data_IF_040586240963
#
_entry.id   IF_040586240963
#
_cell.length_a   1.000
_cell.length_b   1.000
_cell.length_c   1.000
_cell.angle_alpha   90.00
_cell.angle_beta   90.00
_cell.angle_gamma   90.00
#
_symmetry.space_group_name_H-M   'P 1'
#
loop_
_entity.id
_entity.type
_entity.pdbx_description
1 polymer ?
#
# COMPACT_ATOMS: atom_id res chain seq x y z
N UNK A 1 -6.10 14.98 -21.50
CA UNK A 1 -6.26 13.31 -21.78
C UNK A 1 -5.09 12.42 -20.95
N UNK A 2 -5.37 12.17 -19.67
CA UNK A 2 -4.39 11.30 -18.94
C UNK A 2 -4.02 10.13 -19.50
N UNK A 3 -2.59 9.81 -20.18
CA UNK A 3 -2.29 8.47 -20.76
C UNK A 3 -1.50 7.64 -19.93
N UNK A 4 -0.88 8.53 -18.57
CA UNK A 4 -0.02 7.76 -17.95
C UNK A 4 -0.23 7.67 -16.70
N UNK A 5 -0.03 7.17 -15.44
CA UNK A 5 0.02 7.16 -14.58
C UNK A 5 0.89 6.66 -13.43
N UNK A 6 1.53 7.71 -12.36
CA UNK A 6 3.32 6.68 -11.87
C UNK A 6 2.30 7.05 -10.63
N UNK A 7 2.21 5.84 -10.08
CA UNK A 7 2.14 5.51 -8.33
C UNK A 7 3.30 5.71 -7.77
N UNK A 8 3.57 6.18 -6.72
CA UNK A 8 4.68 6.40 -5.91
C UNK A 8 4.30 6.36 -4.33
N UNK A 9 4.61 6.45 -3.34
CA UNK A 9 4.78 6.62 -1.72
C UNK A 9 5.83 6.14 -1.35
N UNK A 10 5.60 5.40 0.20
CA UNK A 10 6.22 5.15 1.38
C UNK A 10 6.25 3.69 0.70
N UNK A 11 7.82 3.29 1.34
CA UNK A 11 8.10 2.27 1.01
C UNK A 11 8.50 0.88 2.13
N UNK A 12 8.00 1.81 3.11
CA UNK A 12 7.74 0.95 4.58
C UNK A 12 9.24 1.59 5.20
N UNK A 13 9.77 2.88 5.21
CA UNK A 13 10.66 3.16 5.88
C UNK A 13 10.85 3.36 7.31
N UNK A 14 9.38 4.20 7.45
CA UNK A 14 8.99 4.67 9.06
C UNK A 14 8.90 3.20 9.70
N UNK A 15 9.49 3.44 10.88
CA UNK A 15 9.66 1.90 11.89
C UNK A 15 8.39 2.38 12.98
N UNK A 16 7.91 3.62 13.14
CA UNK A 16 7.03 4.44 13.67
C UNK A 16 5.62 4.12 13.64
N UNK A 17 5.49 3.68 12.31
CA UNK A 17 4.18 3.73 11.59
C UNK A 17 4.62 2.36 10.11
N UNK A 18 4.34 1.31 11.11
CA UNK A 18 4.74 0.03 10.47
C UNK A 18 3.32 -0.26 9.47
N UNK A 19 3.74 -0.52 8.18
CA UNK A 19 2.52 -0.51 7.17
C UNK A 19 2.26 -2.39 7.53
N UNK A 20 1.21 -2.60 7.08
CA UNK A 20 0.37 -3.85 7.14
C UNK A 20 -0.34 -4.23 6.25
N UNK A 21 -1.20 -5.49 5.69
CA UNK A 21 -1.75 -5.88 4.91
C UNK A 21 -3.17 -4.96 4.66
N UNK A 22 -3.84 -4.26 5.66
CA UNK A 22 -4.87 -3.46 5.47
C UNK A 22 -4.18 -2.38 5.18
N UNK A 23 -3.06 -1.75 5.19
CA UNK A 23 -2.76 -0.42 4.41
C UNK A 23 -2.17 -0.45 2.77
N UNK A 24 -1.81 -1.69 2.23
CA UNK A 24 -1.49 -1.93 1.19
C UNK A 24 -3.23 -2.51 0.56
N UNK A 25 -4.22 -3.13 1.14
CA UNK A 25 -5.62 -3.41 0.77
C UNK A 25 -6.07 -1.71 0.09
N UNK A 26 -5.82 -0.98 1.24
CA UNK A 26 -6.05 0.58 1.23
C UNK A 26 -5.83 1.23 0.19
N UNK A 27 -4.33 0.90 -0.49
CA UNK A 27 -4.01 1.93 -1.65
C UNK A 27 -4.16 1.33 -2.70
N UNK A 28 -4.70 -0.11 -2.79
CA UNK A 28 -5.09 -0.96 -4.17
C UNK A 28 -6.40 -0.11 -4.36
N UNK A 29 -7.65 0.16 -3.28
CA UNK A 29 -8.57 0.28 -3.00
C UNK A 29 -8.94 1.92 -3.67
N UNK A 30 -7.78 2.31 -3.34
CA UNK A 30 -7.95 3.95 -3.78
C UNK A 30 -7.75 4.45 -5.13
N UNK A 31 -6.57 3.76 -5.23
CA UNK A 31 -6.23 3.49 -6.71
C UNK A 31 -7.50 3.42 -7.72
N UNK A 32 -8.33 2.12 -7.46
CA UNK A 32 -9.40 1.57 -8.32
C UNK A 32 -10.79 2.57 -8.13
N UNK A 33 -11.11 2.93 -7.00
CA UNK A 33 -11.73 4.25 -6.54
C UNK A 33 -11.32 5.06 -7.32
N UNK A 34 -10.24 5.48 -7.56
CA UNK A 34 -9.66 7.07 -8.47
C UNK A 34 -10.13 6.61 -10.07
N UNK A 35 -9.02 5.43 -10.37
CA UNK A 35 -9.71 5.10 -11.85
C UNK A 35 -11.21 5.36 -11.97
N UNK A 36 -12.24 4.82 -11.17
CA UNK A 36 -13.47 4.61 -11.44
C UNK A 36 -14.08 6.21 -11.60
N UNK A 37 -13.64 6.87 -10.68
CA UNK A 37 -14.40 8.01 -11.13
C UNK A 37 -13.50 9.19 -11.62
N UNK A 38 -12.18 8.98 -12.42
CA UNK A 38 -11.85 9.41 -13.33
C UNK A 38 -12.20 9.02 -14.61
N UNK A 39 -12.92 7.66 -14.66
CA UNK A 39 -13.70 7.13 -15.77
C UNK A 39 -12.16 6.98 -16.92
N UNK A 40 -11.29 6.32 -16.12
CA UNK A 40 -9.94 5.62 -16.75
C UNK A 40 -10.21 4.44 -16.64
N UNK A 41 -9.98 3.47 -17.61
CA UNK A 41 -9.89 2.55 -18.20
C UNK A 41 -8.53 1.90 -18.09
N UNK A 42 -8.16 0.75 -17.28
CA UNK A 42 -6.52 0.48 -17.32
C UNK A 42 -5.91 -0.24 -18.58
N UNK A 43 -7.15 0.00 -19.73
CA UNK A 43 -6.42 -0.92 -20.59
C UNK A 43 -5.82 0.54 -21.61
N UNK A 44 -6.18 1.50 -21.21
CA UNK A 44 -6.16 2.96 -22.18
C UNK A 44 -4.88 3.56 -21.78
N UNK A 45 -4.68 3.24 -20.11
CA UNK A 45 -3.47 4.23 -19.14
C UNK A 45 -2.53 2.72 -19.53
N UNK A 46 -1.05 3.99 -19.34
CA UNK A 46 0.01 3.51 -18.77
C UNK A 46 0.35 3.37 -17.23
N UNK A 47 0.55 2.63 -16.54
CA UNK A 47 1.11 2.29 -15.44
C UNK A 47 2.51 2.87 -14.97
N UNK A 48 3.05 3.63 -14.46
CA UNK A 48 4.88 3.79 -14.03
C UNK A 48 4.85 3.50 -12.64
N UNK A 49 5.62 3.42 -12.45
CA UNK A 49 6.11 3.48 -10.81
C UNK A 49 8.04 3.25 -10.81
N UNK A 50 8.28 3.16 -9.51
CA UNK A 50 9.92 2.95 -9.13
C UNK A 50 9.84 1.41 -8.67
N UNK A 51 8.70 0.62 -8.77
CA UNK A 51 9.22 -0.87 -8.38
C UNK A 51 9.56 -1.51 -7.02
N UNK A 52 9.63 -0.02 -6.17
CA UNK A 52 9.65 0.11 -4.28
C UNK A 52 8.52 -1.07 -4.05
N UNK A 53 8.88 -2.00 -2.44
CA UNK A 53 7.88 -2.15 -1.62
C UNK A 53 6.53 -0.88 -1.50
N UNK A 54 5.78 -1.82 -1.53
CA UNK A 54 4.37 -1.22 -0.57
C UNK A 54 3.84 0.21 -1.41
N UNK A 55 3.80 1.00 -1.84
CA UNK A 55 2.79 2.00 -2.57
C UNK A 55 3.15 1.77 -3.95
N UNK A 56 4.56 1.91 -4.41
CA UNK A 56 4.87 1.43 -5.44
C UNK A 56 4.18 0.10 -6.26
N UNK A 57 4.50 -1.05 -4.92
CA UNK A 57 3.82 -2.23 -5.22
C UNK A 57 2.76 -2.29 -6.09
N UNK A 58 1.65 -1.43 -6.13
CA UNK A 58 0.36 -0.95 -5.96
C UNK A 58 0.42 -1.19 -7.26
N UNK A 59 1.12 -0.54 -8.25
CA UNK A 59 1.63 -0.41 -9.80
C UNK A 59 1.57 -2.37 -10.46
N UNK A 60 2.22 -2.58 -9.65
CA UNK A 60 2.52 -4.35 -9.83
C UNK A 60 1.36 -5.20 -9.76
N UNK A 61 1.13 -5.00 -8.75
CA UNK A 61 -0.40 -5.75 -8.20
C UNK A 61 -1.58 -5.68 -9.29
N UNK A 62 -2.09 -4.71 -9.76
CA UNK A 62 -2.60 -4.24 -10.43
C UNK A 62 -2.51 -4.13 -12.27
N UNK A 63 -1.22 -4.47 -12.37
CA UNK A 63 -0.55 -4.84 -13.97
C UNK A 63 -1.25 -6.60 -13.86
N UNK A 64 -1.02 -7.14 -12.56
CA UNK A 64 -0.27 -8.49 -12.28
C UNK A 64 -2.25 -8.92 -12.58
N UNK A 65 -3.39 -8.21 -11.99
CA UNK A 65 -4.77 -8.50 -12.30
C UNK A 65 -5.22 -7.98 -13.40
N UNK A 66 -4.59 -7.14 -14.26
CA UNK A 66 -5.63 -6.56 -15.39
C UNK A 66 -4.31 -6.52 -16.23
N UNK A 67 -3.96 -7.61 -16.90
CA UNK A 67 -2.26 -7.89 -17.68
C UNK A 67 -2.85 -7.50 -19.38
N UNK A 68 -3.74 -6.91 -19.59
CA UNK A 68 -4.26 -5.75 -20.59
C UNK A 68 -3.42 -4.53 -20.79
N UNK A 69 -3.36 -3.91 -19.54
CA UNK A 69 -2.58 -2.78 -19.36
C UNK A 69 -1.63 -2.76 -19.71
N UNK A 70 -0.83 -1.90 -19.33
CA UNK A 70 0.77 -1.21 -19.19
C UNK A 70 1.57 -0.79 -18.80
N UNK A 71 2.12 -1.58 -18.02
CA UNK A 71 3.36 -1.05 -16.86
C UNK A 71 4.42 -0.71 -17.16
N UNK A 72 5.25 0.27 -16.96
CA UNK A 72 6.60 0.78 -16.87
C UNK A 72 7.44 0.89 -15.50
N UNK A 73 8.39 0.12 -14.91
CA UNK A 73 8.50 0.08 -13.77
C UNK A 73 10.30 0.50 -14.04
N UNK A 74 10.58 1.73 -12.84
CA UNK A 74 11.94 2.22 -13.59
C UNK A 74 12.59 2.15 -11.93
N UNK A 75 13.22 0.56 -12.35
CA UNK A 75 14.00 0.19 -11.02
C UNK A 75 15.67 1.44 -10.56
N UNK A 76 15.86 1.19 -9.28
CA UNK A 76 17.24 1.90 -8.82
C UNK A 76 18.21 1.32 -9.66
N UNK A 77 18.60 -0.12 -9.59
CA UNK A 77 19.58 -1.32 -10.28
C UNK A 77 18.53 -2.27 -10.59
N UNK A 78 19.66 -3.19 -11.32
CA UNK A 78 19.28 -4.44 -11.83
C UNK A 78 18.70 -5.38 -10.70
N UNK A 79 17.77 -6.18 -10.73
CA UNK A 79 17.13 -7.66 -10.16
C UNK A 79 18.09 -8.76 -11.26
N UNK A 80 18.65 -9.56 -9.99
CA UNK A 80 19.11 -11.00 -10.35
C UNK A 80 18.65 -11.70 -9.85
N UNK A 81 18.93 -13.11 -10.22
CA UNK A 81 19.13 -13.95 -9.45
C UNK A 81 20.12 -14.54 -8.05
N UNK A 82 19.20 -15.03 -7.06
CA UNK A 82 20.07 -14.72 -5.40
C UNK A 82 21.49 -15.78 -5.45
N UNK A 83 22.49 -15.77 -5.40
CA UNK A 83 23.06 -16.62 -4.75
C UNK A 83 23.26 -18.60 -5.16
N UNK A 84 21.95 -18.89 -4.45
CA UNK A 84 21.44 -20.28 -4.12
C UNK A 84 20.48 -20.47 -5.54
N UNK A 85 20.30 -19.66 -6.51
CA UNK A 85 19.48 -19.52 -7.21
C UNK A 85 18.22 -19.44 -7.45
N UNK A 86 17.55 -19.52 -6.33
CA UNK A 86 15.89 -20.05 -5.80
C UNK A 86 15.13 -18.31 -5.53
N UNK A 87 15.43 -17.31 -5.78
CA UNK A 87 14.78 -16.29 -5.21
C UNK A 87 15.47 -14.81 -6.52
N UNK A 88 14.28 -14.23 -6.93
CA UNK A 88 15.17 -12.99 -7.66
C UNK A 88 15.63 -11.61 -6.01
N UNK A 89 16.35 -11.15 -6.65
CA UNK A 89 17.07 -9.90 -5.47
C UNK A 89 17.43 -8.55 -6.42
N UNK A 90 17.07 -7.43 -6.03
CA UNK A 90 18.13 -6.08 -6.73
C UNK A 90 19.48 -6.67 -6.08
N UNK A 91 20.67 -6.50 -6.85
CA UNK A 91 21.65 -6.31 -6.92
C UNK A 91 22.34 -5.63 -5.87
N UNK A 92 23.09 -6.27 -4.72
CA UNK A 92 23.59 -5.80 -3.78
C UNK A 92 25.11 -5.57 -3.53
N UNK A 93 25.53 -4.41 -3.23
CA UNK A 93 26.99 -4.27 -4.01
C UNK A 93 28.14 -4.39 -2.56
N UNK A 94 27.56 -5.20 -1.26
CA UNK A 94 27.90 -4.63 -0.23
C UNK A 94 27.94 -3.62 0.61
N UNK A 95 27.45 -2.62 0.06
CA UNK A 95 28.13 -1.12 0.48
C UNK A 95 26.50 -0.98 1.50
N UNK A 96 27.17 -0.10 2.54
CA UNK A 96 25.92 0.27 3.77
C UNK A 96 25.34 1.38 3.18
N UNK A 97 26.07 2.38 2.30
CA UNK A 97 25.13 3.71 1.72
C UNK A 97 24.39 2.95 0.80
N UNK A 98 23.40 3.35 1.04
CA UNK A 98 22.07 3.54 -0.32
C UNK A 98 22.09 4.49 -1.67
N UNK A 99 23.08 5.13 -1.44
CA UNK A 99 23.53 6.13 -2.85
C UNK A 99 24.01 5.18 -3.74
N UNK A 100 25.20 4.66 -2.87
CA UNK A 100 25.95 3.42 -3.84
C UNK A 100 25.64 1.62 -3.84
N UNK A 101 24.54 1.71 -3.03
CA UNK A 101 24.14 0.40 -2.94
C UNK A 101 22.69 0.79 -2.96
N UNK A 102 21.91 0.65 -3.76
CA UNK A 102 20.23 1.54 -3.51
C UNK A 102 19.29 -0.31 -3.57
N UNK A 103 20.49 -1.20 -4.14
CA UNK A 103 19.76 -2.93 -3.84
C UNK A 103 19.50 -3.70 -2.49
N UNK A 104 20.55 -3.07 -1.82
CA UNK A 104 20.63 -3.03 -0.26
C UNK A 104 19.61 -2.80 0.57
N UNK A 105 18.99 -1.37 -0.17
CA UNK A 105 17.72 -1.17 0.60
C UNK A 105 16.51 -1.35 0.09
N UNK A 106 16.67 -1.42 -1.25
CA UNK A 106 15.46 -1.98 -1.89
C UNK A 106 14.89 -3.85 -1.12
N UNK A 107 15.93 -4.04 -1.23
CA UNK A 107 15.96 -5.72 -0.45
C UNK A 107 15.29 -6.15 0.78
N UNK A 108 15.79 -5.06 1.79
CA UNK A 108 15.20 -4.41 3.14
C UNK A 108 13.61 -3.96 3.10
N UNK A 109 13.41 -3.39 2.36
CA UNK A 109 12.14 -3.15 2.05
C UNK A 109 10.85 -4.02 1.36
N UNK A 110 11.65 -4.88 0.77
CA UNK A 110 11.06 -5.81 -0.26
C UNK A 110 10.70 -7.07 0.53
N UNK A 111 11.30 -7.68 1.69
CA UNK A 111 11.47 -8.36 2.39
C UNK A 111 10.53 -8.23 4.08
N UNK A 112 10.43 -6.92 3.88
CA UNK A 112 9.52 -6.05 5.17
C UNK A 112 8.36 -6.66 4.69
N UNK A 113 8.02 -6.14 3.23
CA UNK A 113 6.43 -6.60 2.47
C UNK A 113 5.81 -7.99 2.74
N UNK A 114 7.46 -8.99 2.00
CA UNK A 114 6.72 -10.36 1.98
C UNK A 114 6.52 -10.53 3.40
N UNK A 115 7.16 -10.56 4.39
CA UNK A 115 6.96 -10.93 5.67
C UNK A 115 5.64 -10.21 6.41
N UNK A 116 5.74 -9.11 5.99
CA UNK A 116 3.84 -8.86 6.54
C UNK A 116 2.84 -9.49 4.92
N UNK A 117 3.01 -9.97 4.05
CA UNK A 117 2.16 -9.60 2.94
C UNK A 117 1.50 -11.78 2.44
N UNK A 118 2.86 -12.18 3.28
CA UNK A 118 3.37 -13.65 2.42
C UNK A 118 3.57 -13.56 1.23
N UNK A 119 3.93 -12.45 0.54
CA UNK A 119 3.88 -12.83 -0.71
C UNK A 119 5.42 -11.94 -1.22
N UNK A 120 6.21 -12.52 -2.00
CA UNK A 120 7.46 -12.10 -2.43
C UNK A 120 6.90 -11.12 -3.85
N UNK A 121 7.07 -9.95 -3.49
CA UNK A 121 6.99 -8.84 -4.07
C UNK A 121 8.06 -8.63 -5.27
N UNK A 122 9.27 -9.12 -5.49
CA UNK A 122 10.09 -8.79 -6.17
C UNK A 122 10.12 -10.08 -7.04
N UNK A 123 9.62 -11.25 -7.13
CA UNK A 123 8.96 -12.07 -8.19
C UNK A 123 8.04 -11.74 -8.73
N UNK A 124 6.94 -10.98 -8.36
CA UNK A 124 5.89 -10.00 -8.58
C UNK A 124 6.29 -9.43 -9.78
N UNK A 125 7.25 -8.54 -9.60
CA UNK A 125 7.79 -7.90 -9.90
C UNK A 125 8.54 -8.60 -11.73
N UNK A 126 9.30 -9.56 -11.53
CA UNK A 126 9.63 -10.45 -12.78
C UNK A 126 8.94 -10.75 -13.34
N UNK A 127 7.54 -11.38 -12.35
CA UNK A 127 6.43 -11.92 -13.28
C UNK A 127 5.83 -11.47 -14.13
N UNK A 128 5.81 -9.75 -13.77
CA UNK A 128 5.08 -8.33 -14.39
C UNK A 128 6.32 -8.42 -15.60
N UNK A 129 7.42 -8.81 -15.43
CA UNK A 129 8.17 -8.22 -16.87
C UNK A 129 8.22 -9.62 -17.52
N UNK A 130 7.81 -10.77 -17.51
CA UNK A 130 7.30 -12.10 -18.00
C UNK A 130 6.18 -11.83 -18.89
N UNK A 131 5.17 -11.28 -18.46
CA UNK A 131 4.12 -10.72 -18.83
C UNK A 131 3.50 -9.96 -19.79
N UNK A 132 5.21 -8.95 -19.71
CA UNK A 132 5.26 -7.93 -20.69
C UNK A 132 5.47 -6.32 -20.37
N UNK A 133 5.45 -6.37 -18.64
CA UNK A 133 5.82 -4.85 -18.41
C UNK A 133 7.20 -4.41 -18.77
N UNK A 134 7.18 -2.97 -18.61
CA UNK A 134 8.83 -2.35 -19.33
C UNK A 134 9.63 -2.30 -17.90
N UNK A 135 10.80 -3.07 -17.91
CA UNK A 135 11.53 -2.98 -16.67
C UNK A 135 12.75 -1.92 -17.33
N UNK A 136 12.60 -0.84 -16.88
CA UNK A 136 14.19 -0.12 -17.06
C UNK A 136 15.29 0.51 -16.00
N UNK A 137 16.24 -0.44 -15.86
CA UNK A 137 17.07 -0.31 -14.85
C UNK A 137 18.57 0.87 -15.15
N UNK A 138 18.38 1.75 -16.14
CA UNK A 138 19.15 2.64 -16.84
C UNK A 138 19.58 3.71 -15.79
N UNK A 139 18.62 3.93 -14.54
CA UNK A 139 18.57 4.53 -14.01
C UNK A 139 19.55 4.10 -12.58
N UNK A 140 20.75 5.16 -12.43
CA UNK A 140 21.99 4.75 -11.53
C UNK A 140 21.53 5.40 -10.09
N UNK A 141 20.01 4.68 -9.32
CA UNK A 141 20.16 4.75 -7.87
C UNK A 141 18.42 5.14 -8.12
N UNK A 142 18.04 5.67 -6.69
CA UNK A 142 16.58 6.70 -6.88
C UNK A 142 16.51 7.92 -7.40
N UNK A 143 17.26 8.57 -7.33
CA UNK A 143 17.12 10.23 -7.52
C UNK A 143 16.55 10.27 -9.48
N UNK A 144 17.43 9.24 -10.01
CA UNK A 144 17.48 9.46 -11.29
C UNK A 144 16.31 8.64 -11.53
N UNK A 145 15.86 7.37 -11.04
CA UNK A 145 14.62 6.58 -10.93
C UNK A 145 13.83 7.84 -11.08
N UNK A 146 13.57 8.06 -9.91
CA UNK A 146 12.46 9.48 -9.69
C UNK A 146 12.04 10.17 -10.51
N UNK A 147 13.06 10.76 -11.02
CA UNK A 147 13.23 11.92 -11.73
C UNK A 147 12.55 11.35 -13.21
N UNK A 148 12.34 9.68 -14.01
CA UNK A 148 11.83 9.36 -14.98
C UNK A 148 10.33 9.18 -14.83
N UNK A 149 10.31 8.40 -13.20
CA UNK A 149 8.73 8.64 -12.35
C UNK A 149 8.13 9.42 -12.64
N UNK A 150 8.60 11.36 -12.26
CA UNK A 150 7.80 12.42 -12.31
C UNK A 150 7.22 12.85 -13.38
N UNK A 151 7.48 12.38 -14.49
CA UNK A 151 7.41 12.70 -15.94
C UNK A 151 5.93 12.02 -16.33
N UNK A 152 5.34 11.29 -15.66
CA UNK A 152 3.57 11.22 -16.22
C UNK A 152 2.71 12.09 -16.45
N UNK A 153 1.57 11.89 -17.01
CA UNK A 153 0.48 12.53 -17.13
C UNK A 153 -0.55 13.02 -15.80
N UNK A 154 0.08 12.29 -14.84
CA UNK A 154 -0.99 11.98 -13.15
C UNK A 154 0.08 11.27 -13.03
N UNK A 155 0.28 12.10 -11.59
CA UNK A 155 0.79 11.43 -10.15
C UNK A 155 -0.03 11.21 -8.76
N UNK A 156 0.08 9.81 -8.51
CA UNK A 156 -0.61 9.21 -7.01
C UNK A 156 0.05 8.96 -6.45
N UNK A 157 0.09 9.41 -5.45
CA UNK A 157 1.23 9.53 -3.93
C UNK A 157 0.55 8.85 -2.23
N UNK A 158 1.27 7.73 -2.17
CA UNK A 158 0.53 7.65 -0.99
C UNK A 158 1.62 7.42 -0.23
N UNK A 159 1.09 8.39 0.79
CA UNK A 159 2.27 8.72 2.00
C UNK A 159 1.15 8.80 3.51
N UNK A 160 1.80 8.64 4.63
CA UNK A 160 1.47 9.02 5.78
C UNK A 160 1.35 10.86 6.61
N UNK A 161 1.48 11.65 5.46
CA UNK A 161 1.41 12.75 4.93
C UNK A 161 0.21 13.50 5.10
N UNK A 162 0.02 14.61 6.44
CA UNK A 162 -1.46 15.16 6.11
C UNK A 162 -1.37 16.25 5.25
N UNK A 163 -2.76 16.19 4.19
CA UNK A 163 -2.87 17.53 3.31
C UNK A 163 -2.64 16.61 2.00
N UNK A 164 -2.64 17.88 1.19
CA UNK A 164 -2.24 17.40 -0.64
C UNK A 164 -1.08 17.15 -1.04
N UNK A 165 -0.17 17.22 -0.27
CA UNK A 165 1.41 16.29 -1.12
C UNK A 165 1.82 15.60 0.23
N UNK A 166 2.99 15.09 -0.59
CA UNK A 166 3.68 13.89 0.42
C UNK A 166 4.25 15.32 1.63
N UNK A 167 4.60 14.70 3.31
CA UNK A 167 5.32 15.37 3.82
C UNK A 167 6.74 15.40 3.33
N UNK A 168 7.68 14.55 3.45
CA UNK A 168 8.93 14.75 2.72
C UNK A 168 9.77 13.73 2.24
N UNK A 169 11.13 13.48 2.26
CA UNK A 169 11.88 12.18 1.46
C UNK A 169 11.78 12.32 -0.01
N UNK A 170 11.96 10.94 -0.71
CA UNK A 170 12.18 10.71 -1.78
C UNK A 170 11.13 11.02 -2.28
N UNK A 171 9.45 10.89 -2.22
CA UNK A 171 8.02 10.37 -2.84
C UNK A 171 7.97 12.40 -2.62
N UNK A 172 8.36 13.13 -1.85
CA UNK A 172 8.37 14.47 -1.83
C UNK A 172 8.95 15.07 -3.18
N UNK A 173 10.09 14.74 -2.95
CA UNK A 173 11.18 14.71 -4.44
C UNK A 173 10.46 14.28 -5.91
N UNK A 174 9.90 13.24 -5.95
CA UNK A 174 9.48 12.84 -7.18
C UNK A 174 8.12 14.11 -7.18
N UNK A 175 7.13 13.82 -6.34
CA UNK A 175 6.30 14.81 -6.34
C UNK A 175 6.15 16.18 -6.81
N UNK A 176 7.85 16.61 -6.40
CA UNK A 176 7.84 18.53 -6.60
C UNK A 176 8.57 18.35 -8.41
N UNK A 177 9.32 17.08 -8.71
CA UNK A 177 10.25 16.74 -10.01
C UNK A 177 9.09 17.25 -11.02
N UNK A 178 7.54 16.50 -11.21
CA UNK A 178 6.40 16.31 -11.84
C UNK A 178 5.96 17.87 -12.09
N UNK A 179 5.71 18.07 -13.51
CA UNK A 179 5.19 19.01 -14.19
C UNK A 179 3.74 18.85 -14.27
N UNK A 180 3.16 17.67 -14.02
CA UNK A 180 1.77 17.28 -13.95
C UNK A 180 0.73 18.67 -13.59
N UNK A 181 -0.25 18.61 -14.21
CA UNK A 181 -1.51 19.31 -13.44
C UNK A 181 -2.36 18.59 -12.84
N UNK A 182 -2.25 16.92 -12.73
CA UNK A 182 -3.16 15.97 -12.36
C UNK A 182 -2.37 15.44 -10.99
N UNK A 183 -2.39 16.00 -10.02
CA UNK A 183 -1.05 15.47 -8.63
C UNK A 183 -2.43 15.05 -7.71
N UNK A 184 -2.31 13.80 -7.20
CA UNK A 184 -3.48 13.09 -6.65
C UNK A 184 -2.49 12.78 -4.65
N UNK A 185 -2.91 13.27 -4.17
CA UNK A 185 -2.12 12.91 -2.63
C UNK A 185 -3.15 12.39 -1.96
N UNK A 186 -3.19 10.73 -1.24
CA UNK A 186 -3.63 9.84 -0.38
C UNK A 186 -2.89 9.77 0.69
N UNK A 187 -3.38 10.51 1.88
CA UNK A 187 -3.35 10.31 3.07
C UNK A 187 -3.21 8.43 3.89
N UNK A 188 -2.62 7.95 4.17
CA UNK A 188 -2.38 6.45 4.24
C UNK A 188 -3.09 6.61 5.98
N UNK A 189 -3.97 5.67 6.25
CA UNK A 189 -4.63 5.85 7.93
C UNK A 189 -3.14 5.46 8.84
N UNK A 190 -3.14 6.01 9.46
CA UNK A 190 -2.09 5.61 10.65
C UNK A 190 -2.76 4.30 11.80
N UNK A 191 -4.29 4.28 11.90
CA UNK A 191 -4.59 3.74 13.12
C UNK A 191 -5.09 1.88 12.34
N UNK A 192 -4.91 1.70 10.76
CA UNK A 192 -4.60 0.67 10.66
C UNK A 192 -3.11 -0.09 11.36
N UNK A 193 -2.49 0.35 11.61
CA UNK A 193 -1.52 -0.65 12.62
C UNK A 193 -1.45 -1.01 13.84
N UNK A 194 -2.73 -0.55 14.58
CA UNK A 194 -3.38 -0.75 16.06
C UNK A 194 -3.98 -1.82 15.67
N UNK A 195 -4.83 -1.62 14.81
CA UNK A 195 -6.26 -2.90 14.23
C UNK A 195 -5.54 -4.59 14.42
N UNK A 196 -4.36 -4.86 13.47
CA UNK A 196 -3.55 -6.00 13.30
C UNK A 196 -3.61 -6.42 14.74
N UNK A 197 -3.69 -6.15 15.99
CA UNK A 197 -3.52 -7.16 17.32
C UNK A 197 -4.61 -7.37 17.85
N UNK A 198 -5.96 -7.23 17.20
CA UNK A 198 -6.90 -7.90 17.75
C UNK A 198 -7.74 -8.85 16.13
N UNK A 199 -7.71 -9.93 16.45
CA UNK A 199 -7.90 -11.14 15.25
C UNK A 199 -9.13 -11.63 14.24
N UNK A 200 -10.26 -10.36 15.20
CA UNK A 200 -11.78 -10.38 15.03
C UNK A 200 -12.19 -9.55 13.79
N UNK A 201 -11.28 -8.89 12.97
CA UNK A 201 -12.36 -7.76 12.34
C UNK A 201 -12.18 -8.68 11.08
N UNK A 202 -14.06 -9.34 10.50
CA UNK A 202 -13.89 -9.63 9.17
C UNK A 202 -13.90 -8.32 8.30
N UNK A 203 -13.37 -8.92 7.19
CA UNK A 203 -13.44 -8.27 5.75
C UNK A 203 -14.72 -7.04 5.72
N UNK A 204 -15.68 -7.96 6.10
CA UNK A 204 -16.94 -6.73 6.04
C UNK A 204 -16.46 -5.68 7.11
N UNK A 205 -16.35 -5.66 7.98
CA UNK A 205 -16.39 -4.42 8.75
C UNK A 205 -15.11 -3.32 8.40
N UNK A 206 -14.11 -3.67 7.69
CA UNK A 206 -12.83 -3.03 7.15
C UNK A 206 -13.38 -2.00 6.18
N UNK A 207 -14.65 -2.49 4.71
CA UNK A 207 -15.37 -1.60 4.01
C UNK A 207 -16.18 -0.83 4.81
N UNK A 208 -16.54 -0.54 6.01
CA UNK A 208 -17.30 -0.03 6.64
C UNK A 208 -16.73 1.50 7.26
N UNK A 209 -15.48 0.64 8.06
CA UNK A 209 -14.36 2.15 8.44
C UNK A 209 -14.24 2.58 7.83
N UNK A 210 -13.49 2.28 6.48
CA UNK A 210 -13.30 3.39 5.15
C UNK A 210 -14.06 3.29 4.64
N UNK A 211 -15.26 3.72 4.59
CA UNK A 211 -16.84 4.65 4.40
C UNK A 211 -16.75 5.62 5.17
N UNK A 212 -16.86 5.27 6.61
CA UNK A 212 -17.12 6.32 7.89
C UNK A 212 -15.97 7.23 7.69
N UNK A 213 -14.38 6.33 7.35
CA UNK A 213 -13.41 8.10 7.64
C UNK A 213 -13.07 8.75 6.43
N UNK A 214 -14.12 8.10 5.23
CA UNK A 214 -13.82 8.96 4.33
C UNK A 214 -15.27 9.87 4.15
N UNK A 215 -16.28 9.76 4.80
CA UNK A 215 -17.31 10.59 4.71
C UNK A 215 -16.88 11.86 6.51
N UNK A 216 -16.01 11.35 7.15
CA UNK A 216 -15.69 12.33 8.32
C UNK A 216 -14.96 13.29 7.77
N UNK A 217 -13.77 13.00 6.89
CA UNK A 217 -13.09 13.83 5.86
C UNK A 217 -14.27 15.13 5.02
N UNK A 218 -15.59 14.62 4.92
CA UNK A 218 -16.47 15.51 4.09
C UNK A 218 -16.82 16.68 5.01
N UNK A 219 -16.94 16.04 6.29
CA UNK A 219 -18.14 17.26 7.23
C UNK A 219 -17.25 17.82 7.65
N UNK A 220 -15.93 17.76 7.73
CA UNK A 220 -14.81 18.77 8.84
C UNK A 220 -14.60 20.16 7.52
N UNK A 221 -15.59 20.12 6.54
CA UNK A 221 -15.29 21.28 5.79
C UNK A 221 -16.81 22.69 6.06
N UNK A 222 -17.57 21.80 6.61
CA UNK A 222 -19.16 22.94 6.93
C UNK A 222 -19.21 22.97 7.99
N UNK A 223 -18.43 22.67 9.34
CA UNK A 223 -19.07 22.45 10.43
C UNK A 223 -17.92 23.67 11.52
N UNK A 224 -17.32 24.43 10.84
CA UNK A 224 -16.71 25.67 11.36
C UNK A 224 -17.66 26.87 11.43
N UNK A 225 -19.04 26.82 12.15
CA UNK A 225 -19.65 27.59 12.33
C UNK A 225 -20.78 27.00 13.15
N UNK A 226 -20.47 26.80 14.51
CA UNK A 226 -21.77 27.49 15.80
C UNK A 226 -20.93 27.12 17.32
N UNK A 227 -20.61 28.05 18.36
CA UNK A 227 -20.92 28.14 19.27
C UNK A 227 -21.29 26.92 20.26
N UNK A 228 -20.82 27.00 21.41
CA UNK A 228 -21.79 27.13 23.12
C UNK A 228 -22.76 26.43 22.94
N UNK A 229 -22.95 25.55 24.13
CA UNK A 229 -23.46 25.81 25.40
C UNK A 229 -23.58 24.21 26.02
N UNK A 230 -23.35 24.07 27.17
CA UNK A 230 -24.00 23.33 28.36
C UNK A 230 -24.08 21.85 28.96
N UNK A 231 -23.31 21.80 29.85
CA UNK A 231 -23.59 20.73 31.09
C UNK A 231 -24.19 19.58 31.09
N UNK A 232 -23.48 19.17 32.30
CA UNK A 232 -24.39 18.66 33.56
C UNK A 232 -24.13 16.61 33.23
N UNK A 233 -23.26 16.48 34.10
CA UNK A 233 -23.72 15.25 34.87
C UNK A 233 -24.40 14.08 34.90
N UNK A 234 -24.11 13.14 35.40
CA UNK A 234 -24.13 12.41 36.29
C UNK A 234 -23.27 11.32 36.44
N UNK A 235 -22.61 10.47 37.51
CA UNK A 235 -22.11 9.62 38.20
C UNK A 235 -23.29 8.42 38.20
N UNK A 236 -23.15 7.19 37.82
CA UNK A 236 -22.93 6.15 39.16
C UNK A 236 -22.05 5.08 38.91
N UNK A 237 -21.47 4.53 40.37
CA UNK A 237 -20.52 3.83 40.82
C UNK A 237 -20.92 2.39 41.00
N UNK A 238 -20.90 1.55 40.74
CA UNK A 238 -21.57 0.24 41.71
C UNK A 238 -20.67 -0.55 41.70
N UNK A 239 -19.55 -0.80 42.84
CA UNK A 239 -18.51 -1.81 42.87
C UNK A 239 -19.60 -3.11 43.78
N UNK A 240 -19.39 -4.43 43.25
CA UNK A 240 -19.77 -5.53 44.33
C UNK A 240 -18.38 -6.96 44.24
N UNK A 241 -18.14 -6.72 45.15
CA UNK A 241 -16.89 -8.12 45.19
C UNK A 241 -17.18 -9.01 45.12
N UNK A 242 -16.15 -10.09 44.59
CA UNK A 242 -16.07 -11.40 45.37
C UNK A 242 -16.57 -12.47 44.97
N UNK A 243 -15.71 -13.89 45.09
CA UNK A 243 -15.51 -15.31 45.35
C UNK A 243 -16.16 -15.97 44.23
N UNK A 244 -15.45 -17.17 43.81
CA UNK A 244 -14.16 -17.99 44.07
C UNK A 244 -14.17 -19.17 43.39
N UNK A 245 -12.48 -19.96 43.03
CA UNK A 245 -12.40 -21.34 43.24
C UNK A 245 -13.13 -21.98 42.29
N UNK A 246 -13.05 -23.19 41.20
CA UNK A 246 -12.03 -23.99 41.27
C UNK A 246 -11.86 -24.69 40.23
N UNK A 247 -10.75 -25.20 39.92
CA UNK A 247 -10.55 -26.85 38.79
C UNK A 247 -10.40 -27.10 37.05
N UNK A 248 -9.39 -27.11 36.59
CA UNK A 248 -8.64 -28.18 35.86
C UNK A 248 -9.86 -28.82 34.96
N UNK A 249 -9.68 -28.96 33.62
CA UNK A 249 -9.74 -29.73 32.98
C UNK A 249 -8.92 -29.60 31.53
N UNK A 250 -7.79 -30.42 31.09
CA UNK A 250 -6.90 -30.39 29.82
C UNK A 250 -8.09 -31.25 29.00
N UNK A 251 -7.79 -30.66 27.61
CA UNK A 251 -8.34 -31.48 26.65
C UNK A 251 -7.30 -30.79 25.47
N UNK A 252 -6.58 -32.03 25.06
CA UNK A 252 -5.50 -31.97 23.62
C UNK A 252 -6.38 -31.56 22.40
N UNK A 253 -6.68 -30.81 21.56
CA UNK A 253 -7.19 -30.81 20.25
C UNK A 253 -6.18 -30.81 19.23
N UNK A 254 -5.30 -31.59 18.54
CA UNK A 254 -4.56 -31.60 17.36
C UNK A 254 -5.35 -30.73 16.44
N UNK A 255 -4.95 -30.31 15.41
CA UNK A 255 -5.67 -29.11 14.56
C UNK A 255 -5.97 -30.36 13.23
N UNK A 256 -7.38 -30.46 12.90
CA UNK A 256 -7.18 -30.72 11.43
C UNK A 256 -6.73 -29.90 10.16
N UNK A 257 -5.92 -30.24 9.47
CA UNK A 257 -5.13 -29.45 8.29
C UNK A 257 -7.13 -29.11 7.15
N UNK A 258 -7.39 -28.02 7.26
CA UNK A 258 -8.09 -27.69 5.88
C UNK A 258 -7.69 -26.83 4.92
N UNK A 259 -7.37 -27.73 4.17
CA UNK A 259 -7.27 -27.22 2.59
C UNK A 259 -8.30 -26.54 1.91
N UNK A 260 -8.52 -24.92 2.09
CA UNK A 260 -9.24 -24.26 0.95
C UNK A 260 -9.04 -23.36 -0.13
N UNK A 261 -8.99 -24.68 -0.86
CA UNK A 261 -8.89 -23.64 -2.53
C UNK A 261 -10.22 -22.93 -2.28
N UNK A 262 -10.05 -21.31 -2.42
CA UNK A 262 -10.73 -20.18 -2.90
C UNK A 262 -10.44 -19.84 -4.30
N UNK A 263 -11.04 -20.18 -5.29
CA UNK A 263 -11.29 -20.04 -6.75
C UNK A 263 -12.51 -18.69 -6.23
N UNK A 264 -12.31 -17.41 -6.33
CA UNK A 264 -12.43 -15.97 -6.41
C UNK A 264 -12.39 -15.93 -7.85
N UNK A 265 -13.49 -15.79 -8.47
CA UNK A 265 -13.95 -14.98 -9.53
C UNK A 265 -15.53 -15.23 -9.80
N UNK A 266 -15.46 -14.02 -10.77
CA UNK A 266 -17.31 -13.94 -10.43
C UNK A 266 -18.09 -12.98 -9.49
N UNK A 267 -17.61 -11.53 -9.22
CA UNK A 267 -18.72 -11.33 -9.00
C UNK A 267 -18.10 -9.78 -9.69
N UNK A 268 -19.09 -9.12 -10.77
CA UNK A 268 -19.36 -8.41 -11.52
C UNK A 268 -18.92 -8.35 -13.20
N UNK A 269 -19.98 -9.18 -13.30
CA UNK A 269 -20.12 -8.41 -14.93
C UNK A 269 -21.50 -9.20 -14.88
N UNK A 270 -22.38 -8.17 -14.47
CA UNK A 270 -24.38 -7.93 -14.74
C UNK A 270 -24.63 -6.16 -14.68
N UNK A 271 -24.33 -5.75 -15.11
CA UNK A 271 -25.50 -4.73 -15.57
C UNK A 271 -24.49 -3.28 -17.06
N UNK A 272 -24.68 -3.77 -17.93
CA UNK A 272 -25.54 -2.68 -18.42
C UNK A 272 -25.21 -3.50 -19.96
#
# INVERSE_FOLDING_TARGET
MIKSISIIGTAGRDKEKPLSSLHFNFMCETLFSFLKEKQLDIKDIMLVSGGAAWADHVAVDTFLKYPEGKLTLYLPCDIVKSSNQINYQYIDTGGFDWKNNPGRTSNIYHRAFQKEMGRNSIDEIMKAKEIGAIIDTSSKGFHDRNTKVSKSDCIIAFTFGDGNEPEKGGTLDTWKKSKSKNKFHFTIPSNFSQITHNPVLSKRNFFQLIKDENNNNNNEIDNNNNNNNNNNNNNNQLDIKNQSEVKDHQESHTPKKIKREIKIYDFFVKKN
#
